data_IF_831445295264
#
_entry.id   IF_831445295264
#
_cell.length_a   1.000
_cell.length_b   1.000
_cell.length_c   1.000
_cell.angle_alpha   90.00
_cell.angle_beta   90.00
_cell.angle_gamma   90.00
#
_symmetry.space_group_name_H-M   'P 1'
#
loop_
_entity.id
_entity.type
_entity.pdbx_description
1 polymer ?
#
# COMPACT_ATOMS: atom_id res chain seq x y z
N UNK A 1 26.19 -20.02 15.03
CA UNK A 1 26.40 -20.13 13.45
C UNK A 1 24.96 -20.35 13.00
N UNK A 2 24.09 -20.78 13.95
CA UNK A 2 22.46 -20.86 13.25
C UNK A 2 21.49 -19.51 13.65
N UNK A 3 21.51 -19.08 15.02
CA UNK A 3 21.06 -17.80 15.26
C UNK A 3 20.73 -16.93 13.97
N UNK A 4 21.86 -16.44 13.47
CA UNK A 4 22.22 -15.47 12.21
C UNK A 4 21.44 -15.92 10.78
N UNK A 5 21.69 -16.87 10.76
CA UNK A 5 20.93 -17.21 9.24
C UNK A 5 19.48 -17.62 9.60
N UNK A 6 18.77 -18.20 10.99
CA UNK A 6 17.46 -18.29 10.73
C UNK A 6 16.79 -16.79 11.07
N UNK A 7 17.59 -15.77 11.68
CA UNK A 7 17.37 -14.20 11.31
C UNK A 7 16.87 -13.57 10.39
N UNK A 8 17.58 -13.85 9.24
CA UNK A 8 18.09 -13.68 8.05
C UNK A 8 16.76 -14.54 7.36
N UNK A 9 16.84 -15.59 7.13
CA UNK A 9 15.70 -16.04 6.65
C UNK A 9 14.24 -15.88 6.92
N UNK A 10 14.11 -15.43 8.24
CA UNK A 10 12.67 -14.78 8.97
C UNK A 10 12.56 -13.31 8.37
N UNK A 11 13.24 -12.54 8.23
CA UNK A 11 13.43 -11.70 7.94
C UNK A 11 13.12 -11.04 6.12
N UNK A 12 13.89 -11.92 5.05
CA UNK A 12 13.60 -12.36 3.81
C UNK A 12 11.92 -12.94 3.94
N UNK A 13 11.77 -13.91 4.99
CA UNK A 13 10.33 -14.43 4.52
C UNK A 13 8.93 -12.82 4.90
N UNK A 14 9.52 -12.55 5.61
CA UNK A 14 8.44 -11.35 5.99
C UNK A 14 8.21 -10.07 5.42
N UNK A 15 9.74 -10.14 4.65
CA UNK A 15 9.61 -9.04 3.97
C UNK A 15 9.21 -9.46 2.35
N UNK A 16 9.00 -10.36 2.29
CA UNK A 16 8.26 -10.91 0.72
C UNK A 16 6.72 -11.41 0.97
N UNK A 17 6.55 -11.58 2.41
CA UNK A 17 5.01 -11.34 2.81
C UNK A 17 4.08 -9.88 3.14
N UNK A 18 5.25 -9.53 3.30
CA UNK A 18 4.26 -8.31 3.42
C UNK A 18 4.51 -7.86 2.30
N UNK A 19 5.49 -7.66 0.96
CA UNK A 19 5.18 -7.35 -0.01
C UNK A 19 4.04 -7.85 -1.08
N UNK A 20 4.06 -8.89 -1.01
CA UNK A 20 2.87 -9.94 -1.85
C UNK A 20 1.59 -9.37 -1.28
N UNK A 21 1.42 -9.13 -0.21
CA UNK A 21 -0.23 -8.51 0.79
C UNK A 21 0.17 -7.07 0.37
N UNK A 22 0.83 -6.18 -0.03
CA UNK A 22 1.07 -4.61 -0.31
C UNK A 22 0.94 -4.52 -2.25
N UNK A 23 1.31 -5.69 -2.61
CA UNK A 23 1.47 -5.20 -3.85
C UNK A 23 -0.45 -6.09 -4.41
N UNK A 24 -0.52 -7.69 -3.56
CA UNK A 24 -2.01 -7.83 -4.44
C UNK A 24 -3.04 -7.33 -3.41
N UNK A 25 -2.72 -7.00 -1.72
CA UNK A 25 -4.33 -6.31 -1.63
C UNK A 25 -4.16 -4.93 -1.96
N UNK A 26 -3.39 -4.05 -2.34
CA UNK A 26 -3.95 -3.24 -3.07
C UNK A 26 -4.68 -3.38 -4.79
N UNK A 27 -3.69 -4.45 -5.42
CA UNK A 27 -4.44 -4.55 -6.29
C UNK A 27 -5.76 -5.08 -6.58
N UNK A 28 -6.03 -6.01 -5.65
CA UNK A 28 -7.59 -6.44 -5.01
C UNK A 28 -8.56 -5.09 -5.00
N UNK A 29 -8.19 -4.30 -3.62
CA UNK A 29 -8.59 -2.75 -4.02
C UNK A 29 -8.89 -2.64 -4.32
N UNK A 30 -8.06 -1.75 -5.98
CA UNK A 30 -8.18 -1.09 -6.74
C UNK A 30 -9.38 -2.04 -7.65
N UNK A 31 -9.46 -3.42 -8.04
CA UNK A 31 -10.21 -4.02 -8.85
C UNK A 31 -11.71 -4.04 -8.08
N UNK A 32 -11.33 -4.36 -6.85
CA UNK A 32 -13.35 -3.79 -6.12
C UNK A 32 -13.72 -2.61 -6.53
N UNK A 33 -13.08 -1.39 -5.93
CA UNK A 33 -13.19 -0.17 -5.93
C UNK A 33 -14.12 -0.18 -7.57
N UNK A 34 -13.24 -0.33 -8.46
CA UNK A 34 -13.67 -0.05 -9.81
C UNK A 34 -15.02 -0.60 -10.04
N UNK A 35 -15.08 -2.56 -9.53
CA UNK A 35 -16.08 -3.30 -9.96
C UNK A 35 -17.69 -2.59 -8.99
N UNK A 36 -17.32 -2.42 -8.00
CA UNK A 36 -18.29 -1.51 -7.46
C UNK A 36 -18.75 -0.24 -7.53
N UNK A 37 -18.02 0.63 -7.89
CA UNK A 37 -18.63 1.65 -8.81
C UNK A 37 -19.18 1.29 -10.05
N UNK A 38 -19.02 0.86 -10.72
CA UNK A 38 -19.47 -0.05 -11.93
C UNK A 38 -20.85 -0.28 -11.59
N UNK A 39 -21.10 -1.22 -10.75
CA UNK A 39 -22.16 -2.06 -9.96
C UNK A 39 -23.15 -1.04 -9.59
N UNK A 40 -22.54 -0.33 -8.88
CA UNK A 40 -23.65 0.98 -7.56
C UNK A 40 -24.13 1.56 -8.84
N UNK A 41 -23.48 1.80 -9.93
CA UNK A 41 -23.98 2.94 -11.17
C UNK A 41 -25.05 2.42 -12.18
N UNK A 42 -24.53 1.14 -12.24
CA UNK A 42 -25.81 0.27 -13.23
C UNK A 42 -26.90 -0.03 -11.81
N UNK A 43 -26.91 -0.40 -10.77
CA UNK A 43 -28.54 0.18 -9.54
C UNK A 43 -28.76 1.42 -9.30
N UNK A 44 -28.08 2.31 -10.13
CA UNK A 44 -28.85 3.63 -10.03
C UNK A 44 -28.73 4.31 -8.84
N UNK A 45 -27.72 4.02 -8.11
CA UNK A 45 -27.24 4.79 -6.91
C UNK A 45 -25.78 6.07 -7.12
N UNK A 46 -26.37 6.79 -6.36
CA UNK A 46 -25.01 8.02 -6.12
C UNK A 46 -23.22 7.63 -6.07
N UNK A 47 -22.62 8.52 -6.50
CA UNK A 47 -21.65 8.41 -5.92
C UNK A 47 -20.63 8.77 -4.32
N UNK A 48 -22.06 9.16 -3.60
CA UNK A 48 -22.06 9.67 -2.43
C UNK A 48 -22.44 8.25 -1.60
N UNK A 49 -23.14 7.44 -2.14
CA UNK A 49 -23.73 6.29 -1.38
C UNK A 49 -22.71 5.18 -1.57
N UNK A 50 -22.48 5.30 -2.92
CA UNK A 50 -21.22 3.90 -3.16
C UNK A 50 -20.08 4.38 -2.52
N UNK A 51 -19.66 5.16 -2.33
CA UNK A 51 -18.50 5.96 -1.23
C UNK A 51 -18.65 5.43 -0.17
N UNK A 52 -19.69 5.52 0.76
CA UNK A 52 -20.09 5.15 1.93
C UNK A 52 -20.10 3.45 1.75
N UNK A 53 -20.99 2.88 1.10
CA UNK A 53 -20.52 1.56 1.33
C UNK A 53 -19.19 0.88 1.24
N UNK A 54 -18.44 1.22 0.00
CA UNK A 54 -16.88 0.80 -0.13
C UNK A 54 -16.23 1.70 1.45
N UNK A 55 -16.19 2.52 2.16
CA UNK A 55 -15.51 3.07 2.77
C UNK A 55 -14.81 2.19 4.01
N UNK A 56 -15.62 1.25 4.29
CA UNK A 56 -15.16 0.33 5.56
C UNK A 56 -13.90 -0.61 4.73
N UNK A 57 -14.09 -1.12 4.03
CA UNK A 57 -13.20 -1.89 2.99
C UNK A 57 -12.04 -0.97 2.78
N UNK A 58 -12.02 -0.30 2.44
CA UNK A 58 -10.89 0.96 2.75
C UNK A 58 -9.96 1.15 3.60
N UNK A 59 -10.69 1.52 4.83
CA UNK A 59 -10.22 1.71 5.66
C UNK A 59 -9.92 0.41 6.69
N UNK A 60 -10.19 -0.57 6.43
CA UNK A 60 -9.78 -1.98 6.94
C UNK A 60 -8.51 -1.86 6.24
N UNK A 61 -8.53 -1.73 5.13
CA UNK A 61 -7.39 -2.56 4.51
C UNK A 61 -5.95 -1.50 4.80
N UNK A 62 -6.53 -0.35 5.01
CA UNK A 62 -5.27 1.01 5.36
C UNK A 62 -4.73 0.38 6.75
N UNK A 63 -4.98 -0.05 7.35
CA UNK A 63 -4.83 -0.83 8.58
C UNK A 63 -3.82 -1.83 8.46
N UNK A 64 -4.32 -2.60 7.91
CA UNK A 64 -3.39 -3.68 7.17
C UNK A 64 -2.42 -3.44 6.84
N UNK A 65 -2.06 -2.20 5.45
CA UNK A 65 -1.41 -1.99 5.20
C UNK A 65 0.12 -1.30 5.46
N UNK A 66 -0.54 -0.60 6.94
CA UNK A 66 0.15 -0.01 7.68
C UNK A 66 1.24 -0.95 8.82
N UNK A 67 0.27 -2.16 9.27
CA UNK A 67 1.19 -2.92 9.81
C UNK A 67 1.92 -3.75 9.19
N UNK A 68 1.54 -3.77 7.62
CA UNK A 68 2.48 -4.70 6.55
C UNK A 68 3.60 -3.36 6.36
N UNK A 69 3.54 -2.40 6.12
CA UNK A 69 4.60 -1.33 6.24
C UNK A 69 5.76 -1.17 7.21
N UNK A 70 5.08 -0.92 8.45
CA UNK A 70 5.95 -1.45 9.63
C UNK A 70 6.40 -3.26 9.46
N UNK A 71 6.29 -3.67 9.32
CA UNK A 71 6.64 -5.12 9.54
C UNK A 71 8.09 -5.36 7.98
N UNK A 72 7.78 -4.45 7.03
CA UNK A 72 8.40 -4.70 5.87
C UNK A 72 9.50 -3.33 6.27
N UNK A 73 9.51 -2.49 7.05
CA UNK A 73 10.34 -1.30 7.68
C UNK A 73 11.72 -2.39 8.76
N UNK A 74 10.97 -2.67 9.26
CA UNK A 74 11.70 -3.65 10.17
C UNK A 74 12.59 -5.11 9.44
N UNK A 75 11.96 -5.61 8.70
CA UNK A 75 12.64 -6.28 8.27
C UNK A 75 13.85 -5.72 7.28
N UNK A 76 14.00 -4.73 6.97
CA UNK A 76 15.07 -3.91 5.81
C UNK A 76 15.73 -3.52 6.78
N UNK A 77 15.50 -2.95 7.77
CA UNK A 77 16.76 -2.64 8.92
C UNK A 77 17.15 -3.67 9.46
N UNK A 78 16.68 -4.55 9.73
CA UNK A 78 17.07 -5.83 10.23
C UNK A 78 18.27 -6.89 9.05
N UNK A 79 17.93 -6.62 7.71
CA UNK A 79 18.59 -7.24 7.35
C UNK A 79 20.29 -6.02 6.59
N UNK A 80 19.78 -4.83 6.55
CA UNK A 80 21.05 -3.79 6.91
C UNK A 80 22.08 -4.28 7.56
N UNK A 81 21.55 -4.23 9.19
CA UNK A 81 21.99 -4.28 10.24
C UNK A 81 23.05 -5.41 10.38
N UNK A 82 22.64 -6.91 9.63
CA UNK A 82 23.25 -7.76 9.47
C UNK A 82 24.12 -7.92 8.50
N UNK A 83 24.14 -7.34 7.40
CA UNK A 83 24.31 -7.78 6.04
C UNK A 83 25.86 -6.75 6.34
N UNK A 84 26.25 -5.78 6.86
CA UNK A 84 27.53 -4.62 7.22
C UNK A 84 28.34 -5.37 5.87
N UNK A 85 27.77 -5.17 4.49
CA UNK A 85 28.62 -5.06 2.98
C UNK A 85 27.94 -4.00 2.53
N UNK A 86 28.68 -3.36 1.71
CA UNK A 86 27.71 -2.40 0.54
C UNK A 86 26.97 -3.54 0.07
N UNK A 87 25.82 -2.76 -0.18
CA UNK A 87 24.30 -3.38 -1.28
C UNK A 87 25.18 -3.13 -2.86
N UNK A 88 24.76 -4.13 -3.13
CA UNK A 88 24.72 -4.11 -4.63
C UNK A 88 23.83 -3.35 -5.04
N UNK A 89 23.98 -3.47 -7.00
CA UNK A 89 22.90 -2.49 -7.35
C UNK A 89 21.56 -2.65 -7.51
N UNK A 90 20.73 -3.88 -7.58
CA UNK A 90 19.84 -4.99 -7.47
C UNK A 90 19.66 -4.29 -5.96
N UNK A 91 20.16 -4.96 -5.13
CA UNK A 91 19.77 -4.46 -3.91
C UNK A 91 19.66 -2.81 -3.56
N UNK A 92 20.19 -2.04 -3.82
CA UNK A 92 19.91 -0.76 -4.01
C UNK A 92 18.78 -0.38 -4.63
N UNK A 93 18.31 -0.78 -5.60
CA UNK A 93 17.23 -0.43 -6.46
C UNK A 93 15.83 -1.22 -5.46
N UNK A 94 16.00 -2.12 -4.81
CA UNK A 94 15.24 -3.22 -3.98
C UNK A 94 14.74 -2.08 -2.62
N UNK A 95 15.86 -1.79 -1.86
CA UNK A 95 15.77 -0.90 -0.92
C UNK A 95 15.13 0.57 -1.41
N UNK A 96 15.59 1.31 -2.13
CA UNK A 96 14.51 2.31 -2.48
C UNK A 96 13.19 2.37 -3.08
N UNK A 97 12.92 1.29 -3.83
CA UNK A 97 11.71 0.73 -3.52
C UNK A 97 10.58 0.35 -2.75
N UNK A 98 11.63 -0.24 -1.74
CA UNK A 98 10.70 -0.92 -0.63
C UNK A 98 10.49 0.32 0.21
N UNK A 99 11.17 1.27 0.18
CA UNK A 99 10.68 3.17 1.16
C UNK A 99 10.22 3.53 -0.02
N UNK A 100 10.01 3.76 -1.06
CA UNK A 100 9.07 4.66 -1.99
C UNK A 100 7.47 3.91 -1.61
N UNK A 101 7.72 2.58 -1.64
CA UNK A 101 6.45 1.64 -0.77
C UNK A 101 5.63 1.97 0.35
N UNK A 102 6.86 2.19 1.56
CA UNK A 102 6.32 2.24 3.11
C UNK A 102 5.90 3.78 3.07
N UNK A 103 6.38 4.67 2.30
CA UNK A 103 6.34 6.10 2.46
C UNK A 103 4.75 6.56 1.77
N UNK A 104 4.66 5.82 0.26
CA UNK A 104 3.42 5.64 -0.15
C UNK A 104 2.06 5.04 0.61
N UNK A 105 2.57 4.33 1.56
CA UNK A 105 1.13 3.04 2.42
C UNK A 105 1.31 4.46 3.52
N UNK A 106 2.28 4.88 4.17
CA UNK A 106 2.24 5.88 5.20
C UNK A 106 1.06 7.46 4.91
N UNK A 107 1.57 7.67 3.59
CA UNK A 107 1.19 8.66 3.51
C UNK A 107 -0.86 8.20 2.72
N UNK A 108 -1.17 7.36 2.07
CA UNK A 108 -2.12 6.36 2.33
C UNK A 108 -3.26 6.26 3.44
N UNK A 109 -1.90 5.30 4.52
CA UNK A 109 -2.83 4.95 5.41
C UNK A 109 -3.14 5.85 6.47
N UNK A 110 -2.28 7.14 7.14
CA UNK A 110 -2.38 8.66 7.79
C UNK A 110 -2.88 9.82 7.63
N UNK A 111 -2.74 9.61 6.08
CA UNK A 111 -3.04 11.34 5.79
C UNK A 111 -4.53 11.08 5.34
N UNK A 112 -4.18 10.13 3.54
CA UNK A 112 -5.69 9.93 2.91
C UNK A 112 -6.91 9.53 3.46
N UNK A 113 -6.48 8.46 4.09
CA UNK A 113 -8.04 7.34 4.46
C UNK A 113 -8.29 8.25 5.54
N UNK A 114 -7.91 8.98 6.67
CA UNK A 114 -8.51 9.37 8.13
C UNK A 114 -9.21 11.20 7.04
N UNK A 115 -8.55 11.90 6.28
CA UNK A 115 -9.19 12.63 5.61
C UNK A 115 -10.13 12.72 4.95
N UNK A 116 -10.37 11.47 4.13
CA UNK A 116 -11.54 10.95 3.27
C UNK A 116 -12.97 10.22 4.22
N UNK A 117 -12.44 9.36 5.46
CA UNK A 117 -13.33 9.62 6.28
C UNK A 117 -14.36 10.53 6.76
N UNK A 118 -13.38 11.58 7.00
CA UNK A 118 -13.96 12.63 8.17
C UNK A 118 -14.98 13.00 7.30
N UNK A 119 -15.05 12.93 5.78
CA UNK A 119 -15.57 14.51 4.62
C UNK A 119 -17.09 12.86 4.40
N UNK A 120 -16.97 11.46 4.42
CA UNK A 120 -18.04 11.12 4.03
C UNK A 120 -19.43 11.64 4.85
N UNK A 121 -19.49 11.71 6.13
CA UNK A 121 -20.81 12.20 6.43
C UNK A 121 -21.69 13.48 6.09
N UNK A 122 -20.50 14.12 5.21
CA UNK A 122 -20.39 15.65 4.64
C UNK A 122 -21.13 15.65 2.88
N UNK A 123 -20.80 14.56 2.88
CA UNK A 123 -21.05 13.83 0.92
C UNK A 123 -22.05 14.35 0.27
N UNK A 124 -23.28 14.17 1.10
CA UNK A 124 -24.59 14.72 0.71
C UNK A 124 -25.02 15.82 1.20
N UNK A 125 -24.32 16.85 1.86
CA UNK A 125 -24.52 17.68 2.33
C UNK A 125 -23.61 19.51 2.03
N UNK A 126 -23.01 18.61 1.45
CA UNK A 126 -21.85 20.24 1.07
C UNK A 126 -20.99 19.48 -0.59
N UNK A 127 -21.63 20.67 -1.33
CA UNK A 127 -20.57 20.57 -2.09
C UNK A 127 -19.15 20.83 -3.08
N UNK A 128 -18.46 21.23 -1.20
CA UNK A 128 -17.20 21.68 -1.13
C UNK A 128 -16.83 20.18 -0.61
N UNK A 129 -17.68 19.29 0.40
CA UNK A 129 -17.04 18.38 0.75
C UNK A 129 -16.76 17.28 -0.53
N UNK A 130 -17.85 17.34 -1.44
CA UNK A 130 -17.85 16.47 -2.17
C UNK A 130 -16.75 16.53 -3.27
N UNK A 131 -16.09 17.66 -3.75
CA UNK A 131 -15.01 18.13 -4.05
C UNK A 131 -13.86 17.52 -3.54
N UNK A 132 -13.54 18.14 -2.21
CA UNK A 132 -12.60 17.54 -1.39
C UNK A 132 -12.09 16.21 -1.45
N UNK A 133 -13.05 15.41 -0.77
CA UNK A 133 -13.46 14.26 -1.03
C UNK A 133 -13.15 13.23 -2.33
N UNK A 134 -13.53 14.15 -3.89
CA UNK A 134 -12.95 13.66 -5.00
C UNK A 134 -11.41 13.58 -4.82
N UNK A 135 -11.04 15.03 -5.04
CA UNK A 135 -9.39 15.02 -5.01
C UNK A 135 -8.66 14.13 -4.03
N UNK A 136 -8.99 14.40 -2.80
CA UNK A 136 -8.23 12.90 -1.93
C UNK A 136 -8.83 11.50 -2.63
N UNK A 137 -9.53 11.06 -3.28
CA UNK A 137 -10.09 9.63 -4.07
C UNK A 137 -9.06 9.89 -5.34
N UNK A 138 -8.69 10.51 -5.89
CA UNK A 138 -7.83 11.10 -7.04
C UNK A 138 -6.38 10.71 -6.51
N UNK A 139 -6.06 11.17 -5.59
CA UNK A 139 -4.58 11.36 -4.79
C UNK A 139 -4.43 9.57 -4.65
N UNK A 140 -5.82 9.02 -3.65
CA UNK A 140 -5.52 7.42 -3.02
C UNK A 140 -5.30 6.78 -4.41
N UNK A 141 -5.47 7.10 -5.85
CA UNK A 141 -5.35 5.81 -6.68
C UNK A 141 -3.98 6.35 -6.80
N UNK A 142 -3.23 7.24 -7.46
CA UNK A 142 -2.25 7.70 -7.30
C UNK A 142 -1.06 6.71 -6.08
N UNK A 143 -1.58 7.14 -5.10
CA UNK A 143 -0.81 6.17 -4.05
C UNK A 143 -0.74 4.78 -3.76
N UNK A 144 -1.99 3.95 -4.50
CA UNK A 144 -2.48 3.20 -4.23
C UNK A 144 -1.20 2.36 -6.05
N UNK A 145 -1.31 2.94 -7.30
CA UNK A 145 -0.72 3.02 -8.25
C UNK A 145 1.08 3.12 -7.86
N UNK A 146 1.52 3.86 -7.00
CA UNK A 146 2.65 4.01 -6.28
C UNK A 146 3.28 2.29 -5.49
N UNK A 147 2.03 2.16 -4.96
CA UNK A 147 2.29 0.73 -3.55
C UNK A 147 2.54 -0.10 -4.44
N UNK A 148 1.67 -0.52 -5.83
CA UNK A 148 1.76 -1.85 -6.58
C UNK A 148 2.63 -1.96 -7.18
N UNK A 149 3.45 -0.63 -7.99
CA UNK A 149 4.52 -0.34 -8.50
C UNK A 149 5.83 -0.86 -7.92
N UNK A 150 5.43 -0.06 -6.92
CA UNK A 150 7.49 0.01 -5.99
C UNK A 150 6.83 -1.62 -5.29
N UNK A 151 6.30 -2.42 -5.29
CA UNK A 151 6.05 -3.59 -4.34
C UNK A 151 6.61 -4.80 -5.13
N UNK A 152 6.00 -4.12 -6.83
CA UNK A 152 6.63 -4.91 -7.47
C UNK A 152 8.04 -5.42 -8.00
N UNK A 153 8.32 -3.87 -8.07
CA UNK A 153 9.73 -3.74 -8.75
C UNK A 153 10.95 -4.45 -7.29
N UNK A 154 10.04 -4.26 -5.65
CA UNK A 154 11.15 -4.67 -4.86
C UNK A 154 10.68 -6.14 -5.00
N UNK A 155 9.78 -6.74 -4.94
CA UNK A 155 9.60 -8.22 -5.38
C UNK A 155 10.67 -8.84 -6.67
N UNK A 156 10.31 -8.30 -7.49
CA UNK A 156 11.40 -8.94 -8.91
C UNK A 156 12.90 -8.22 -9.08
N UNK A 157 13.02 -6.99 -8.67
CA UNK A 157 14.56 -6.45 -8.42
C UNK A 157 15.93 -7.74 -7.85
N UNK A 158 15.57 -7.96 -7.25
CA UNK A 158 16.67 -9.53 -6.91
C UNK A 158 16.07 -10.69 -8.15
N UNK A 159 15.61 -10.74 -9.05
CA UNK A 159 15.76 -11.47 -10.10
C UNK A 159 16.68 -11.11 -11.11
N UNK A 160 17.28 -9.74 -10.44
CA UNK A 160 17.63 -9.20 -12.20
C UNK A 160 19.44 -9.82 -11.70
N UNK A 161 20.18 -10.19 -10.42
CA UNK A 161 21.25 -10.30 -10.51
C UNK A 161 21.73 -11.26 -12.19
N UNK A 162 22.36 -9.89 -12.58
CA UNK A 162 23.56 -10.60 -13.84
C UNK A 162 24.40 -11.62 -12.79
N UNK A 163 24.53 -12.79 -13.11
CA UNK A 163 25.79 -13.05 -12.94
C UNK A 163 27.35 -12.84 -12.96
#
# INVERSE_FOLDING_TARGET
MNTRRAIATTCASARLFALSILFGGSSAIVFAAITFVKTARAQGMTVAEAARYNAPTFIAYSKIALVLAAVLALAELTEYFLSQVRPTVSQAIRYGAELACIAATLVFGVVIVPAMDKLLPELTRSALAYDAFHKLHHWSEVYFGCMILFALISLVAPAFKKE
#
